data_IF_278290067843
#
_entry.id   IF_278290067843
#
_cell.length_a   1.000
_cell.length_b   1.000
_cell.length_c   1.000
_cell.angle_alpha   90.00
_cell.angle_beta   90.00
_cell.angle_gamma   90.00
#
_symmetry.space_group_name_H-M   'P 1'
#
loop_
_entity.id
_entity.type
_entity.pdbx_description
1 polymer ?
#
# COMPACT_ATOMS: atom_id res chain seq x y z
N UNK A 1 -14.02 10.38 -6.67
CA UNK A 1 -14.40 9.19 -5.66
C UNK A 1 -13.63 8.12 -6.13
N UNK A 2 -12.73 8.11 -5.86
CA UNK A 2 -11.73 7.43 -6.31
C UNK A 2 -11.16 5.86 -6.14
N UNK A 3 -10.46 5.44 -5.05
CA UNK A 3 -9.99 4.20 -5.20
C UNK A 3 -10.39 2.79 -3.85
N UNK A 4 -10.45 4.43 -2.93
CA UNK A 4 -10.98 3.35 -1.16
C UNK A 4 -12.38 2.66 -1.67
N UNK A 5 -13.05 3.23 -2.22
CA UNK A 5 -14.84 2.85 -2.56
C UNK A 5 -14.50 1.58 -3.55
N UNK A 6 -13.75 1.78 -4.43
CA UNK A 6 -13.60 0.09 -5.41
C UNK A 6 -13.30 -0.65 -4.53
N UNK A 7 -12.06 -1.02 -3.51
CA UNK A 7 -11.60 -1.92 -3.07
C UNK A 7 -12.58 -2.24 -1.85
N UNK A 8 -13.53 -1.25 -0.98
CA UNK A 8 -14.58 -1.52 -0.57
C UNK A 8 -15.21 -2.46 -1.24
N UNK A 9 -15.44 -2.31 -2.25
CA UNK A 9 -16.88 -3.05 -3.52
C UNK A 9 -16.22 -4.37 -3.38
N UNK A 10 -15.20 -4.51 -3.90
CA UNK A 10 -14.02 -4.86 -4.38
C UNK A 10 -14.29 -6.56 -2.61
N UNK A 11 -13.60 -6.27 -1.60
CA UNK A 11 -13.75 -7.01 -0.51
C UNK A 11 -15.18 -7.50 -0.30
N UNK A 12 -16.17 -6.71 -0.19
CA UNK A 12 -17.77 -7.07 0.22
C UNK A 12 -18.23 -8.15 -1.21
N UNK A 13 -17.86 -8.35 -2.44
CA UNK A 13 -18.25 -8.80 -3.50
C UNK A 13 -17.68 -9.97 -3.17
N UNK A 14 -16.32 -10.16 -3.12
CA UNK A 14 -15.99 -11.30 -3.12
C UNK A 14 -15.10 -11.41 -1.54
N UNK A 15 -15.79 -12.57 -0.70
CA UNK A 15 -15.35 -12.13 0.41
C UNK A 15 -14.55 -13.56 0.70
N UNK A 16 -14.61 -14.54 -0.20
CA UNK A 16 -13.82 -15.75 -0.14
C UNK A 16 -12.39 -16.13 -1.19
N UNK A 17 -12.10 -14.65 -1.68
CA UNK A 17 -11.40 -14.80 -3.11
C UNK A 17 -9.98 -14.36 -2.59
N UNK A 18 -8.78 -14.75 -2.76
CA UNK A 18 -7.75 -13.89 -2.84
C UNK A 18 -7.52 -12.91 -3.83
N UNK A 19 -7.58 -11.37 -3.32
CA UNK A 19 -7.50 -10.36 -3.80
C UNK A 19 -5.93 -9.94 -3.44
N UNK A 20 -5.40 -9.81 -4.82
CA UNK A 20 -3.78 -9.45 -5.03
C UNK A 20 -4.39 -8.18 -5.85
N UNK A 21 -3.18 -7.40 -5.22
CA UNK A 21 -3.26 -5.58 -5.88
C UNK A 21 -1.98 -4.88 -5.78
N UNK A 22 -2.13 -4.53 -6.60
CA UNK A 22 -0.70 -3.55 -7.03
C UNK A 22 -1.04 -1.86 -6.60
N UNK A 23 -0.77 -1.06 -5.27
CA UNK A 23 -0.96 -0.33 -5.09
C UNK A 23 -0.44 1.28 -5.05
N UNK A 24 -0.32 2.22 -5.68
CA UNK A 24 0.51 3.29 -5.72
C UNK A 24 0.25 4.56 -4.61
N UNK A 25 -0.81 4.27 -4.02
CA UNK A 25 -1.09 4.91 -3.04
C UNK A 25 -1.33 4.24 -1.82
N UNK A 26 0.11 4.64 -0.72
CA UNK A 26 0.47 3.59 0.81
C UNK A 26 -1.03 3.98 1.45
N UNK A 27 -1.74 5.02 1.97
CA UNK A 27 -2.94 4.78 2.66
C UNK A 27 -3.74 4.17 2.26
N UNK A 28 -3.86 3.21 1.55
CA UNK A 28 -4.55 1.92 1.60
C UNK A 28 -4.51 0.60 1.52
N UNK A 29 -2.93 0.64 2.02
CA UNK A 29 -2.52 -0.65 2.28
C UNK A 29 -3.28 -0.84 3.48
N UNK A 30 -3.88 0.09 4.85
CA UNK A 30 -3.83 -0.78 6.11
C UNK A 30 -5.66 -1.51 5.69
N UNK A 31 -5.95 -1.37 4.77
CA UNK A 31 -7.65 -2.82 4.07
C UNK A 31 -6.62 -3.73 3.55
N UNK A 32 -5.28 -4.25 3.71
CA UNK A 32 -4.64 -5.63 3.07
C UNK A 32 -4.67 -6.19 4.62
N UNK A 33 -4.73 -7.22 4.34
CA UNK A 33 -4.30 -7.97 5.45
C UNK A 33 -2.55 -8.43 5.42
N UNK A 34 -2.05 -8.27 4.20
CA UNK A 34 -0.85 -8.95 3.84
C UNK A 34 -0.28 -7.68 2.93
N UNK A 35 1.16 -7.14 3.28
CA UNK A 35 1.48 -6.24 2.24
C UNK A 35 2.75 -6.89 1.68
N UNK A 36 3.37 -6.80 0.52
CA UNK A 36 4.44 -7.30 0.01
C UNK A 36 5.47 -6.17 -0.34
N UNK A 37 6.81 -6.06 -0.23
CA UNK A 37 7.75 -4.49 -0.71
C UNK A 37 8.46 -5.97 -1.55
N UNK A 38 8.64 -5.15 -2.68
CA UNK A 38 9.74 -5.56 -3.79
C UNK A 38 10.15 -4.61 -4.57
N UNK A 39 11.87 -5.17 -4.49
CA UNK A 39 12.92 -4.22 -5.13
C UNK A 39 13.57 -4.73 -6.48
N UNK A 40 13.50 -4.24 -7.28
CA UNK A 40 14.81 -5.10 -8.65
C UNK A 40 13.96 -6.53 -8.71
N UNK A 41 13.00 -6.84 -9.25
CA UNK A 41 12.16 -7.68 -9.27
C UNK A 41 12.58 -9.18 -7.90
N UNK A 42 13.12 -8.07 -6.72
CA UNK A 42 12.84 -9.50 -5.56
C UNK A 42 11.64 -9.04 -4.71
N UNK A 43 11.35 -9.82 -3.76
CA UNK A 43 10.77 -9.49 -2.66
C UNK A 43 11.52 -9.13 -1.18
N UNK A 44 11.64 -7.95 -1.08
CA UNK A 44 12.12 -7.44 0.43
C UNK A 44 12.22 -7.44 1.68
N UNK A 45 10.72 -7.73 1.86
CA UNK A 45 9.90 -7.59 3.02
C UNK A 45 8.51 -8.03 2.80
N UNK A 46 7.75 -8.99 3.48
CA UNK A 46 6.25 -8.86 3.73
C UNK A 46 5.52 -8.93 5.04
N UNK A 47 4.32 -8.73 5.22
CA UNK A 47 3.68 -8.30 6.68
C UNK A 47 2.99 -7.41 6.67
N UNK A 48 2.43 -6.87 7.61
CA UNK A 48 1.09 -5.94 8.11
C UNK A 48 1.61 -4.31 7.34
N UNK A 49 1.27 -3.36 7.42
CA UNK A 49 1.71 -2.22 6.42
C UNK A 49 2.38 -1.54 8.20
N UNK A 50 1.77 -1.81 8.97
CA UNK A 50 1.74 -0.97 10.77
C UNK A 50 3.35 -1.77 11.26
N UNK A 51 3.57 -2.85 10.68
CA UNK A 51 4.68 -3.98 10.98
C UNK A 51 5.89 -3.63 9.78
N UNK A 52 5.46 -3.20 8.95
CA UNK A 52 6.42 -2.62 7.88
C UNK A 52 6.83 -1.49 8.20
N UNK A 53 5.93 -0.64 8.75
CA UNK A 53 6.18 0.75 9.03
C UNK A 53 7.16 0.94 10.16
N UNK A 54 7.69 0.14 11.20
CA UNK A 54 7.97 -0.06 11.92
C UNK A 54 9.73 -0.79 11.72
N UNK A 55 9.69 -1.53 10.63
CA UNK A 55 10.72 -2.51 10.73
C UNK A 55 11.55 -2.17 9.35
N UNK A 56 10.74 -1.77 8.56
CA UNK A 56 11.30 -1.74 6.55
C UNK A 56 11.55 -0.20 6.30
N UNK A 57 13.42 -0.51 6.03
CA UNK A 57 13.83 0.86 5.61
C UNK A 57 12.93 1.36 4.08
N UNK A 58 12.78 0.00 3.37
CA UNK A 58 12.35 0.15 1.84
C UNK A 58 10.41 0.93 2.22
N UNK A 59 10.24 -0.11 2.89
CA UNK A 59 8.80 0.78 3.45
C UNK A 59 8.64 2.55 3.85
N UNK A 60 10.03 3.28 4.76
CA UNK A 60 9.92 4.37 4.62
C UNK A 60 10.11 5.15 3.75
N UNK A 61 11.63 4.43 2.87
CA UNK A 61 11.58 4.96 1.66
C UNK A 61 10.56 5.33 0.43
N UNK A 62 9.91 4.29 0.44
CA UNK A 62 8.20 4.43 -0.37
C UNK A 62 7.63 4.95 0.22
N UNK A 63 7.69 5.29 1.37
CA UNK A 63 6.04 6.60 2.46
C UNK A 63 7.13 8.09 1.79
N UNK A 64 8.25 8.16 1.86
CA UNK A 64 8.40 9.42 1.88
C UNK A 64 8.87 10.22 0.33
N UNK A 65 8.64 9.10 -0.62
CA UNK A 65 9.15 9.25 -1.89
C UNK A 65 7.27 9.65 -2.03
N UNK A 66 5.97 9.11 -2.16
CA UNK A 66 5.08 8.90 -2.26
C UNK A 66 4.54 10.54 -1.50
N UNK A 67 5.08 11.32 -0.13
CA UNK A 67 4.92 12.45 0.27
C UNK A 67 5.56 13.54 -0.54
N UNK A 68 7.11 13.21 -1.02
CA UNK A 68 7.44 14.24 -2.16
C UNK A 68 6.28 14.64 -3.38
N UNK A 69 5.96 13.38 -3.44
CA UNK A 69 5.07 13.67 -4.79
C UNK A 69 3.63 14.17 -4.59
N UNK A 70 2.99 14.14 -3.50
CA UNK A 70 2.13 14.47 -3.02
C UNK A 70 1.82 15.83 -2.73
N UNK A 71 2.85 16.67 -2.70
CA UNK A 71 2.74 18.15 -2.21
C UNK A 71 4.36 18.95 -2.97
N UNK A 72 4.08 19.41 -3.92
CA UNK A 72 4.04 21.21 -3.66
C UNK A 72 2.72 21.77 -3.48
N UNK A 73 3.03 22.40 -2.01
CA UNK A 73 2.19 23.16 -1.54
C UNK A 73 1.72 24.25 -2.47
N UNK A 74 0.63 24.55 -3.23
CA UNK A 74 0.38 26.11 -4.18
C UNK A 74 -0.12 26.78 -2.61
N UNK A 75 1.15 28.04 -3.25
CA UNK A 75 0.73 29.66 -2.36
C UNK A 75 1.23 29.62 -1.45
#
# INVERSE_FOLDING_TARGET
>A
ETEARVYQRLFAHFPDAALVSSVHRLHLLDRFDEVILMRAGRIEAGGRAWELAQGSALFRELRAAEAVSGEAPGA
#
